data_IF_155929299188
#
_entry.id   IF_155929299188
#
_cell.length_a   1.000
_cell.length_b   1.000
_cell.length_c   1.000
_cell.angle_alpha   90.00
_cell.angle_beta   90.00
_cell.angle_gamma   90.00
#
_symmetry.space_group_name_H-M   'P 1'
#
loop_
_entity.id
_entity.type
_entity.pdbx_description
1 polymer ?
#
# COMPACT_ATOMS: atom_id res chain seq x y z
N UNK A 1 64.67 -37.02 72.61
CA UNK A 1 63.36 -36.70 71.60
C UNK A 1 63.25 -35.10 71.84
N UNK A 2 63.61 -34.19 71.13
CA UNK A 2 62.86 -32.66 71.22
C UNK A 2 61.89 -32.41 70.11
N UNK A 3 61.26 -32.04 70.02
CA UNK A 3 60.30 -31.15 69.05
C UNK A 3 60.50 -29.64 68.54
N UNK A 4 61.47 -30.25 67.41
CA UNK A 4 61.78 -29.05 66.75
C UNK A 4 60.50 -28.06 66.00
N UNK A 5 60.34 -27.18 66.94
CA UNK A 5 59.87 -25.98 66.71
C UNK A 5 59.60 -25.41 65.50
N UNK A 6 59.79 -25.66 64.12
CA UNK A 6 59.89 -24.52 63.09
C UNK A 6 58.99 -23.10 63.21
N UNK A 7 59.69 -21.81 63.14
CA UNK A 7 59.04 -20.80 63.55
C UNK A 7 58.71 -20.27 62.00
N UNK A 8 57.39 -20.45 61.36
CA UNK A 8 57.60 -20.06 60.22
C UNK A 8 57.35 -18.31 60.16
N UNK A 9 58.08 -17.55 60.12
CA UNK A 9 58.61 -16.34 59.62
C UNK A 9 57.38 -15.80 58.36
N UNK A 10 55.84 -15.31 58.85
CA UNK A 10 55.33 -14.62 57.81
C UNK A 10 56.00 -13.06 57.67
N UNK A 11 56.31 -13.14 55.97
CA UNK A 11 57.06 -12.00 55.51
C UNK A 11 55.99 -10.60 56.54
N UNK A 12 55.93 -10.04 56.82
CA UNK A 12 55.47 -8.32 57.09
C UNK A 12 55.19 -7.56 55.96
N UNK A 13 54.24 -7.94 54.77
CA UNK A 13 54.33 -6.96 53.44
C UNK A 13 53.88 -5.48 54.15
N UNK A 14 54.27 -4.40 53.55
CA UNK A 14 54.58 -3.31 53.66
C UNK A 14 53.45 -2.50 53.06
N UNK A 15 52.57 -1.76 53.51
CA UNK A 15 51.44 -1.46 52.49
C UNK A 15 51.73 -0.95 51.01
N UNK A 16 53.02 -0.54 51.35
CA UNK A 16 54.09 0.11 50.15
C UNK A 16 54.04 -1.34 49.61
N UNK A 17 54.38 -2.13 50.20
CA UNK A 17 54.71 -3.26 48.87
C UNK A 17 53.34 -4.25 48.38
N UNK A 18 52.13 -3.92 48.84
CA UNK A 18 50.72 -4.30 48.76
C UNK A 18 50.13 -3.20 47.22
N UNK A 19 50.79 -2.01 47.87
CA UNK A 19 50.20 -1.01 46.51
C UNK A 19 50.96 -1.16 45.52
N UNK A 20 52.08 -1.29 45.33
CA UNK A 20 53.50 -1.69 44.31
C UNK A 20 52.68 -2.91 43.53
N UNK A 21 51.74 -4.53 44.70
CA UNK A 21 51.72 -4.95 43.60
C UNK A 21 50.13 -5.12 42.92
N UNK A 22 49.41 -4.19 43.95
CA UNK A 22 48.14 -4.22 43.06
C UNK A 22 48.30 -2.90 41.50
N UNK A 23 49.42 -2.02 41.68
CA UNK A 23 49.62 -0.96 40.86
C UNK A 23 50.37 -1.91 39.78
N UNK A 24 50.98 -2.91 39.86
CA UNK A 24 51.48 -4.06 39.08
C UNK A 24 50.47 -4.74 38.49
N UNK A 25 49.55 -5.37 38.93
CA UNK A 25 48.08 -5.67 38.47
C UNK A 25 47.62 -5.23 37.67
N UNK A 26 47.40 -3.93 37.71
CA UNK A 26 46.80 -3.27 37.09
C UNK A 26 47.66 -2.62 35.50
N UNK A 27 49.39 -2.83 36.09
CA UNK A 27 49.97 -2.19 34.74
C UNK A 27 50.20 -3.50 33.62
N UNK A 28 50.29 -4.93 34.28
CA UNK A 28 50.23 -6.09 33.63
C UNK A 28 48.88 -6.30 33.09
N UNK A 29 47.38 -5.51 33.39
CA UNK A 29 46.65 -6.00 32.82
C UNK A 29 45.72 -7.19 33.65
N UNK A 30 46.13 -7.71 34.78
CA UNK A 30 45.73 -8.56 35.19
C UNK A 30 44.41 -8.15 35.97
N UNK A 31 44.74 -6.74 36.70
CA UNK A 31 43.65 -6.01 37.38
C UNK A 31 42.83 -5.70 35.93
N UNK A 32 41.63 -5.21 35.94
CA UNK A 32 41.05 -4.02 34.92
C UNK A 32 41.12 -2.50 35.33
N UNK A 33 40.67 -2.41 36.47
CA UNK A 33 40.51 -1.48 36.81
C UNK A 33 40.42 -1.46 38.47
N UNK A 34 41.03 -0.23 38.93
CA UNK A 34 41.10 0.46 40.35
C UNK A 34 39.82 1.99 40.63
N UNK A 35 39.71 1.87 41.46
CA UNK A 35 38.85 3.06 42.16
C UNK A 35 40.02 3.84 43.37
N UNK A 36 39.81 4.90 42.98
CA UNK A 36 40.25 6.18 43.61
C UNK A 36 39.81 6.10 45.21
N UNK A 37 38.51 6.33 45.63
CA UNK A 37 38.49 5.54 46.71
C UNK A 37 38.23 4.67 47.22
N UNK A 38 38.50 3.53 46.98
CA UNK A 38 38.89 2.25 47.32
C UNK A 38 40.02 2.17 47.50
N UNK A 39 41.21 2.71 47.02
CA UNK A 39 42.42 3.11 47.15
C UNK A 39 42.55 3.67 47.77
N UNK A 40 42.41 5.20 48.38
CA UNK A 40 42.86 5.82 49.73
C UNK A 40 42.09 5.31 50.81
N UNK A 41 41.13 4.68 51.24
CA UNK A 41 40.13 3.76 52.03
C UNK A 41 41.60 2.72 52.66
N UNK A 42 42.26 2.15 51.66
CA UNK A 42 42.85 0.72 51.93
C UNK A 42 44.17 0.82 52.15
N UNK A 43 44.84 2.38 51.73
CA UNK A 43 46.37 2.90 51.34
C UNK A 43 46.67 4.12 51.83
N UNK A 44 45.67 4.36 53.26
CA UNK A 44 45.69 5.55 53.84
C UNK A 44 47.29 6.34 54.45
N UNK A 45 48.49 5.47 54.65
CA UNK A 45 49.86 5.64 54.86
C UNK A 45 50.24 6.40 53.71
N UNK A 46 49.88 6.20 52.14
CA UNK A 46 50.58 6.24 51.11
C UNK A 46 49.60 7.64 50.51
N UNK A 47 48.32 7.66 50.85
CA UNK A 47 47.39 8.65 50.07
C UNK A 47 46.32 9.13 51.24
N UNK A 48 46.80 10.47 51.28
CA UNK A 48 45.54 11.46 52.04
C UNK A 48 44.79 11.88 51.16
N UNK A 49 43.95 10.83 50.98
CA UNK A 49 42.63 11.00 50.43
C UNK A 49 42.53 10.67 49.11
N UNK A 50 41.27 10.86 48.11
CA UNK A 50 41.37 10.81 46.80
C UNK A 50 41.90 11.59 45.96
N UNK A 51 42.46 12.99 46.04
CA UNK A 51 43.03 13.87 45.08
C UNK A 51 44.70 13.28 45.30
N UNK A 52 45.27 12.70 46.44
CA UNK A 52 46.49 12.29 46.25
C UNK A 52 46.42 10.78 45.88
N UNK A 53 45.63 10.20 45.41
CA UNK A 53 45.79 9.08 44.39
C UNK A 53 45.77 9.30 43.25
N UNK A 54 44.92 10.36 42.74
CA UNK A 54 44.65 10.68 41.11
C UNK A 54 45.84 11.48 40.79
N UNK A 55 46.32 12.10 41.59
CA UNK A 55 47.73 13.09 41.38
C UNK A 55 48.81 11.93 41.12
N UNK A 56 48.99 10.75 41.73
CA UNK A 56 49.46 9.48 41.71
C UNK A 56 49.69 9.09 40.49
N UNK A 57 48.28 8.55 39.99
CA UNK A 57 48.29 7.82 38.83
C UNK A 57 48.16 8.42 37.65
N UNK A 58 48.00 9.96 37.73
CA UNK A 58 47.82 10.98 36.49
C UNK A 58 49.58 11.01 35.86
N UNK A 59 50.31 11.09 37.20
CA UNK A 59 51.68 10.79 36.66
C UNK A 59 52.01 9.96 35.93
N UNK A 60 51.74 8.30 36.87
CA UNK A 60 51.71 7.01 36.00
C UNK A 60 50.81 7.12 34.64
N UNK A 61 49.81 7.70 34.58
CA UNK A 61 49.43 7.98 33.00
C UNK A 61 49.77 8.29 31.80
N UNK A 62 50.92 9.29 32.23
CA UNK A 62 51.89 9.88 30.78
C UNK A 62 52.98 8.86 30.39
N UNK A 63 53.15 7.71 30.96
CA UNK A 63 53.55 6.35 29.83
C UNK A 63 52.67 5.91 29.13
N UNK A 64 51.35 6.16 29.53
CA UNK A 64 50.27 5.57 28.27
C UNK A 64 50.10 4.31 28.45
N UNK A 65 50.37 3.94 29.74
CA UNK A 65 50.19 2.35 30.34
C UNK A 65 48.77 2.37 31.07
N UNK A 66 48.37 3.52 31.33
CA UNK A 66 46.88 3.60 32.72
C UNK A 66 46.43 4.98 31.77
N UNK A 67 44.94 4.50 32.55
CA UNK A 67 44.06 5.77 31.69
C UNK A 67 43.57 6.32 33.19
N UNK A 68 43.41 7.40 33.43
CA UNK A 68 43.05 8.45 34.50
C UNK A 68 41.59 8.92 34.19
N UNK A 69 40.66 8.64 34.74
CA UNK A 69 39.68 8.72 34.69
C UNK A 69 38.71 9.83 36.37
N UNK A 70 37.96 10.36 36.54
CA UNK A 70 37.18 11.13 37.30
C UNK A 70 37.19 10.48 38.85
N UNK A 71 36.98 8.86 38.48
CA UNK A 71 37.00 7.95 39.69
C UNK A 71 37.63 7.10 39.54
N UNK A 72 38.46 6.32 38.53
CA UNK A 72 38.89 5.22 38.62
C UNK A 72 40.31 5.32 37.49
N UNK A 73 41.14 4.02 37.92
CA UNK A 73 42.42 3.82 37.15
C UNK A 73 42.27 2.67 35.70
N UNK A 74 42.42 2.77 34.81
CA UNK A 74 42.44 1.35 33.71
C UNK A 74 43.48 1.40 33.11
N UNK A 75 44.23 0.17 33.19
CA UNK A 75 44.63 -0.65 32.13
C UNK A 75 44.64 -0.85 31.13
N UNK A 76 45.45 0.53 30.32
CA UNK A 76 45.50 0.51 28.90
C UNK A 76 46.02 -1.10 28.00
N UNK A 77 46.59 -2.04 28.98
CA UNK A 77 46.99 -2.92 28.66
C UNK A 77 45.90 -4.15 28.71
N UNK A 78 45.17 -4.25 29.99
CA UNK A 78 44.06 -5.10 30.05
C UNK A 78 42.60 -4.76 28.76
N UNK A 79 42.77 -3.10 28.41
CA UNK A 79 41.58 -2.75 27.65
C UNK A 79 42.36 -3.26 25.96
N UNK A 80 43.58 -2.89 26.16
CA UNK A 80 44.01 -3.66 24.63
C UNK A 80 43.86 -5.31 24.05
N UNK A 81 44.12 -5.90 25.30
CA UNK A 81 43.63 -7.55 25.29
C UNK A 81 42.66 -7.93 25.06
N UNK A 82 41.61 -7.21 25.84
CA UNK A 82 40.82 -7.74 26.10
C UNK A 82 39.81 -7.06 24.73
N UNK A 83 39.97 -5.94 24.59
CA UNK A 83 39.70 -5.21 23.17
C UNK A 83 39.99 -5.73 21.93
N UNK A 84 40.92 -7.12 21.78
CA UNK A 84 41.55 -7.76 20.54
C UNK A 84 40.54 -8.63 19.59
N UNK A 85 39.90 -9.20 20.65
CA UNK A 85 38.50 -10.36 20.01
C UNK A 85 37.41 -9.48 19.24
N UNK A 86 36.68 -8.61 20.29
CA UNK A 86 35.93 -7.13 19.33
C UNK A 86 36.38 -6.83 18.84
N UNK A 87 37.52 -6.15 18.97
CA UNK A 87 37.87 -5.58 17.16
C UNK A 87 38.23 -6.37 15.80
N UNK A 88 38.49 -7.85 16.17
CA UNK A 88 38.36 -8.72 15.06
C UNK A 88 37.05 -8.89 14.74
N UNK A 89 36.14 -9.14 15.43
CA UNK A 89 34.59 -9.50 15.13
C UNK A 89 34.30 -7.45 14.64
N UNK A 90 34.47 -7.22 14.98
CA UNK A 90 34.23 -5.49 14.42
C UNK A 90 35.09 -5.48 13.11
N UNK A 91 36.07 -5.98 12.55
CA UNK A 91 36.84 -5.89 11.54
C UNK A 91 36.42 -6.63 10.54
N UNK A 92 36.02 -8.25 10.77
CA UNK A 92 35.84 -8.66 10.09
C UNK A 92 33.62 -9.31 9.65
N UNK A 93 33.10 -8.76 10.73
CA UNK A 93 31.27 -8.81 10.58
C UNK A 93 30.83 -7.03 10.77
N UNK A 94 31.59 -6.19 10.99
CA UNK A 94 31.04 -5.17 10.73
C UNK A 94 30.44 -4.80 12.39
N UNK A 95 30.18 -5.50 13.46
CA UNK A 95 29.96 -5.29 14.63
C UNK A 95 30.35 -6.01 15.70
N UNK A 96 30.30 -6.15 16.94
CA UNK A 96 31.26 -6.06 17.93
C UNK A 96 30.41 -6.41 19.13
N UNK A 97 29.92 -7.38 20.14
CA UNK A 97 29.78 -7.36 21.64
C UNK A 97 30.39 -7.39 22.48
N UNK A 98 30.23 -6.00 23.35
CA UNK A 98 31.53 -5.40 24.07
C UNK A 98 30.45 -5.71 25.53
N UNK A 99 29.16 -6.54 25.96
CA UNK A 99 28.68 -7.14 27.21
C UNK A 99 29.88 -7.60 27.81
N UNK A 100 30.82 -8.60 27.41
CA UNK A 100 32.21 -9.27 28.02
C UNK A 100 33.12 -8.22 28.69
N UNK A 101 33.27 -7.37 27.76
CA UNK A 101 34.37 -6.42 28.28
C UNK A 101 33.72 -5.60 29.38
N UNK A 102 32.14 -5.06 29.54
CA UNK A 102 31.92 -4.32 30.38
C UNK A 102 30.85 -4.75 31.44
N UNK A 103 31.21 -6.28 31.78
CA UNK A 103 30.36 -6.80 32.62
C UNK A 103 30.29 -6.80 33.90
N UNK A 104 31.58 -6.36 34.58
CA UNK A 104 31.55 -6.64 35.82
C UNK A 104 32.44 -4.93 36.38
N UNK A 105 32.07 -3.80 35.29
CA UNK A 105 32.50 -2.72 35.37
C UNK A 105 31.25 -1.81 36.08
N UNK A 106 31.33 -0.91 37.00
CA UNK A 106 30.66 -0.08 37.35
C UNK A 106 29.88 1.12 36.26
N UNK A 107 28.94 1.48 36.32
CA UNK A 107 28.06 1.67 34.64
C UNK A 107 28.63 3.40 35.14
N UNK A 108 29.08 3.94 35.91
CA UNK A 108 30.11 5.26 35.86
C UNK A 108 31.54 5.05 34.88
N UNK A 109 31.64 4.05 35.69
CA UNK A 109 33.35 3.88 34.91
C UNK A 109 33.54 2.99 33.28
N UNK A 110 32.08 2.50 33.51
CA UNK A 110 31.59 2.39 31.89
C UNK A 110 31.87 3.79 30.70
N UNK A 111 31.02 4.15 30.96
CA UNK A 111 30.67 5.59 30.19
C UNK A 111 32.17 6.37 29.83
N UNK A 112 32.86 6.16 31.33
CA UNK A 112 34.06 7.13 30.76
C UNK A 112 35.04 6.46 30.15
N UNK A 113 35.11 5.21 30.07
CA UNK A 113 35.92 4.30 29.52
C UNK A 113 35.63 4.01 28.28
N UNK A 114 33.98 3.89 27.58
CA UNK A 114 33.64 3.82 26.11
C UNK A 114 34.11 4.33 25.29
N UNK A 115 34.56 5.72 25.58
CA UNK A 115 34.81 6.18 24.06
C UNK A 115 36.12 5.58 23.61
N UNK A 116 37.22 5.38 24.26
CA UNK A 116 38.55 5.17 24.34
C UNK A 116 38.44 3.73 23.78
N UNK A 117 37.70 2.57 24.71
CA UNK A 117 37.60 1.27 24.06
C UNK A 117 36.92 1.57 22.51
N UNK A 118 35.98 2.61 22.40
CA UNK A 118 35.46 2.54 20.96
C UNK A 118 36.64 2.96 20.10
N UNK A 119 36.94 3.82 19.62
CA UNK A 119 38.52 4.60 19.55
C UNK A 119 39.46 3.70 18.91
N UNK A 120 39.46 2.61 20.04
CA UNK A 120 40.91 1.53 20.01
C UNK A 120 40.08 0.37 19.36
N UNK A 121 38.71 0.01 19.38
CA UNK A 121 38.06 -1.25 18.24
C UNK A 121 38.05 -0.70 17.27
N UNK A 122 37.37 0.24 16.86
CA UNK A 122 37.04 0.98 15.76
C UNK A 122 38.00 1.14 14.89
N UNK A 123 39.30 1.60 15.18
CA UNK A 123 39.69 2.59 15.11
C UNK A 123 40.08 3.87 14.19
N UNK A 124 38.50 4.43 14.30
CA UNK A 124 38.13 5.95 13.65
C UNK A 124 37.64 5.93 13.13
N UNK A 125 37.34 4.27 12.73
CA UNK A 125 36.12 4.08 11.38
C UNK A 125 34.51 4.75 11.89
N UNK A 126 33.65 5.28 10.95
CA UNK A 126 32.24 5.45 11.28
C UNK A 126 31.68 4.30 11.98
N UNK A 127 31.31 4.52 13.14
CA UNK A 127 30.87 3.61 13.75
C UNK A 127 30.06 3.88 15.52
N UNK A 128 29.21 3.53 15.50
CA UNK A 128 28.07 4.37 16.54
C UNK A 128 27.52 2.94 17.33
N UNK A 129 27.85 3.02 18.62
CA UNK A 129 27.86 1.66 20.16
C UNK A 129 25.73 2.17 20.30
N UNK A 130 24.89 1.08 19.90
CA UNK A 130 23.94 0.75 20.56
C UNK A 130 23.92 -0.61 21.31
N UNK A 131 23.75 -0.07 22.74
CA UNK A 131 23.43 -0.49 24.09
C UNK A 131 24.81 -0.96 24.06
N UNK A 132 25.13 -2.55 23.80
CA UNK A 132 26.57 -3.13 24.26
C UNK A 132 26.77 -3.36 22.87
N UNK A 133 26.26 -2.93 21.09
CA UNK A 133 27.39 -3.66 20.56
C UNK A 133 27.52 -2.03 19.92
N UNK A 134 28.53 -1.98 18.95
CA UNK A 134 29.29 -1.06 18.66
C UNK A 134 29.36 -2.01 17.16
N UNK A 135 28.55 -1.25 16.41
CA UNK A 135 27.89 -1.58 14.61
C UNK A 135 28.73 -0.14 13.79
N UNK A 136 29.10 -1.06 12.80
CA UNK A 136 29.77 -0.19 11.17
C UNK A 136 28.95 0.84 10.98
N UNK A 137 28.84 2.28 10.59
CA UNK A 137 27.74 2.76 9.68
C UNK A 137 27.25 2.01 7.87
N UNK A 138 28.20 1.04 7.62
CA UNK A 138 28.10 0.97 6.41
C UNK A 138 27.32 -0.89 7.13
N UNK A 139 27.16 -1.47 7.68
CA UNK A 139 26.19 -2.12 7.87
C UNK A 139 25.46 -1.41 8.48
N UNK A 140 24.73 -0.76 9.14
CA UNK A 140 24.14 -0.43 9.35
C UNK A 140 22.92 0.12 8.77
N UNK A 141 23.70 0.79 7.83
CA UNK A 141 23.21 1.70 6.32
C UNK A 141 21.99 0.35 5.49
N UNK A 142 23.06 -0.32 5.44
CA UNK A 142 22.74 -1.83 4.62
C UNK A 142 21.26 -2.82 5.49
N UNK A 143 21.18 -2.64 6.46
CA UNK A 143 20.37 -2.80 7.67
C UNK A 143 18.97 -1.93 7.38
N UNK A 144 19.30 -1.00 7.43
CA UNK A 144 18.10 0.25 7.22
C UNK A 144 17.28 -0.27 5.62
N UNK A 145 18.17 -0.13 4.81
CA UNK A 145 17.24 -1.04 3.12
C UNK A 145 17.09 -1.93 3.17
N UNK A 146 17.63 -3.40 3.82
CA UNK A 146 17.30 -4.47 4.38
C UNK A 146 15.32 -4.70 4.95
N UNK A 147 15.68 -3.14 6.00
CA UNK A 147 14.60 -3.38 7.18
C UNK A 147 13.14 -2.49 5.95
N UNK A 148 13.34 -1.48 5.82
CA UNK A 148 12.17 -1.04 4.29
C UNK A 148 12.01 -2.27 3.43
N UNK A 149 12.78 -3.14 2.65
CA UNK A 149 12.40 -3.62 1.77
C UNK A 149 11.41 -5.18 2.67
N UNK A 150 12.12 -5.15 3.57
CA UNK A 150 11.31 -6.24 4.52
C UNK A 150 10.23 -6.18 4.67
N UNK A 151 9.90 -4.98 5.58
CA UNK A 151 9.13 -4.15 5.42
C UNK A 151 7.84 -4.03 4.61
N UNK A 152 8.05 -3.70 3.58
CA UNK A 152 7.49 -3.64 1.98
C UNK A 152 6.86 -4.79 1.87
N UNK A 153 7.97 -5.84 1.64
CA UNK A 153 7.54 -7.30 1.50
C UNK A 153 6.60 -7.81 2.21
N UNK A 154 6.58 -7.70 3.49
CA UNK A 154 5.30 -8.38 4.35
C UNK A 154 4.17 -7.33 4.12
N UNK A 155 4.18 -6.06 3.64
CA UNK A 155 3.15 -5.02 3.74
C UNK A 155 2.24 -5.64 2.33
N UNK A 156 3.00 -6.23 1.33
CA UNK A 156 2.10 -6.90 0.27
C UNK A 156 2.25 -8.38 0.09
N UNK A 157 2.91 -9.03 1.36
CA UNK A 157 1.66 -10.37 1.83
C UNK A 157 0.71 -10.53 2.46
N UNK A 158 0.68 -9.47 3.41
CA UNK A 158 -0.37 -9.50 3.97
C UNK A 158 -1.39 -8.60 3.19
N UNK A 159 -1.37 -7.94 2.36
CA UNK A 159 -2.53 -7.84 1.31
C UNK A 159 -2.79 -8.58 1.07
N UNK A 160 -2.17 -9.51 0.44
CA UNK A 160 -2.56 -10.88 -0.60
C UNK A 160 -3.66 -11.50 0.33
N UNK A 161 -2.92 -11.77 1.48
CA UNK A 161 -3.62 -12.91 2.42
C UNK A 161 -4.61 -12.17 3.71
N UNK A 162 -4.98 -11.18 3.68
CA UNK A 162 -5.95 -10.60 4.63
C UNK A 162 -7.18 -10.59 4.19
N UNK A 163 -8.04 -11.02 4.41
CA UNK A 163 -9.46 -11.17 4.81
C UNK A 163 -10.32 -9.86 4.85
N UNK A 164 -9.46 -9.60 6.16
CA UNK A 164 -10.58 -8.40 7.37
C UNK A 164 -9.51 -7.58 8.10
N UNK A 165 -8.02 -8.39 8.55
CA UNK A 165 -7.52 -7.88 9.86
C UNK A 165 -6.83 -6.45 9.22
N UNK A 166 -6.54 -5.71 10.52
CA UNK A 166 -5.99 -4.40 10.66
C UNK A 166 -4.01 -5.00 10.09
N UNK A 167 -4.18 -4.42 8.64
CA UNK A 167 -2.82 -4.55 8.52
C UNK A 167 -1.38 -4.04 8.94
N UNK A 168 -0.37 -4.16 9.78
CA UNK A 168 0.50 -4.28 10.74
C UNK A 168 1.92 -5.03 10.61
N UNK A 169 2.87 -3.86 10.97
CA UNK A 169 4.14 -4.13 10.60
C UNK A 169 4.70 -5.57 11.96
N UNK A 170 4.72 -6.35 11.28
CA UNK A 170 5.13 -7.28 12.47
C UNK A 170 7.05 -7.28 12.61
N UNK A 171 7.32 -6.99 14.09
CA UNK A 171 8.34 -6.37 14.16
C UNK A 171 9.35 -7.38 14.20
N UNK A 172 8.60 -8.52 15.36
CA UNK A 172 9.64 -9.61 15.89
C UNK A 172 10.31 -10.64 14.08
N UNK A 173 9.29 -10.71 13.50
CA UNK A 173 9.17 -11.42 12.65
C UNK A 173 10.63 -10.82 11.48
N UNK A 174 10.21 -9.44 11.28
CA UNK A 174 11.21 -8.40 10.70
C UNK A 174 12.65 -8.53 11.27
N UNK A 175 12.80 -8.29 12.75
CA UNK A 175 13.99 -8.56 13.78
C UNK A 175 14.84 -10.16 13.13
N UNK A 176 13.95 -11.20 13.48
CA UNK A 176 14.35 -12.42 13.07
C UNK A 176 14.83 -12.47 11.15
N UNK A 177 14.42 -11.94 10.25
CA UNK A 177 14.59 -12.24 9.34
C UNK A 177 16.07 -11.41 8.51
N UNK A 178 15.83 -10.08 9.71
CA UNK A 178 17.26 -9.14 9.59
C UNK A 178 18.41 -9.69 10.05
N UNK A 179 18.44 -10.44 11.30
CA UNK A 179 19.18 -11.49 11.95
C UNK A 179 19.85 -12.70 11.25
N UNK A 180 19.07 -13.24 10.27
CA UNK A 180 18.73 -14.36 9.49
C UNK A 180 20.00 -13.60 8.11
N UNK A 181 19.41 -12.71 7.76
CA UNK A 181 19.73 -12.02 6.61
C UNK A 181 21.26 -11.34 6.48
N UNK A 182 21.77 -10.97 8.02
CA UNK A 182 23.32 -10.36 7.90
C UNK A 182 24.11 -11.38 8.54
N UNK A 183 23.10 -12.61 9.23
CA UNK A 183 24.62 -12.98 10.19
C UNK A 183 24.65 -12.71 11.46
N UNK A 184 23.89 -11.79 11.56
CA UNK A 184 23.78 -11.16 13.24
C UNK A 184 23.18 -11.52 14.42
N UNK A 185 23.72 -11.28 15.31
CA UNK A 185 22.35 -11.92 16.99
C UNK A 185 21.18 -10.98 16.87
N UNK A 186 20.32 -11.68 17.01
CA UNK A 186 19.04 -11.38 17.42
C UNK A 186 18.96 -10.01 18.29
N UNK A 187 19.59 -10.14 19.50
CA UNK A 187 20.01 -9.24 20.50
C UNK A 187 20.54 -7.50 19.72
N UNK A 188 21.67 -7.37 18.82
CA UNK A 188 22.30 -6.87 18.48
C UNK A 188 21.49 -6.45 17.86
N UNK A 189 20.39 -6.83 16.72
CA UNK A 189 19.34 -6.65 15.50
C UNK A 189 18.42 -5.31 17.02
N UNK A 190 17.99 -5.72 17.44
CA UNK A 190 16.90 -5.24 18.56
C UNK A 190 17.21 -4.22 19.43
N UNK A 191 18.56 -3.82 19.32
CA UNK A 191 19.41 -2.56 19.91
C UNK A 191 19.28 -1.84 18.82
N UNK A 192 19.41 -1.80 17.86
CA UNK A 192 19.63 -1.31 16.55
C UNK A 192 18.05 -0.76 16.29
N UNK A 193 17.66 -1.51 16.65
CA UNK A 193 15.92 -1.57 15.04
C UNK A 193 14.65 -0.49 16.08
N UNK A 194 14.82 -0.16 17.00
CA UNK A 194 14.58 1.27 17.67
C UNK A 194 15.11 2.79 17.28
N UNK A 195 15.85 3.02 17.32
CA UNK A 195 16.79 4.15 17.01
C UNK A 195 17.02 4.31 15.57
N UNK A 196 17.01 2.91 15.04
CA UNK A 196 17.39 3.60 13.44
C UNK A 196 16.67 2.80 12.66
N UNK A 197 15.83 1.47 12.86
CA UNK A 197 15.13 0.86 11.28
C UNK A 197 14.19 0.92 11.96
N UNK A 198 13.34 1.20 12.83
CA UNK A 198 11.80 1.16 13.13
C UNK A 198 11.18 2.11 12.49
N UNK A 199 11.47 3.42 12.23
CA UNK A 199 10.93 4.70 11.60
C UNK A 199 10.65 4.32 9.82
N UNK A 200 11.97 3.87 9.33
CA UNK A 200 12.26 3.71 8.12
C UNK A 200 11.46 2.53 7.90
N UNK A 201 11.42 1.27 8.62
CA UNK A 201 10.81 0.24 8.24
C UNK A 201 9.11 0.46 8.32
N UNK A 202 8.48 1.31 9.47
CA UNK A 202 7.28 1.41 9.42
C UNK A 202 6.80 2.58 8.30
N UNK A 203 7.69 3.46 7.71
CA UNK A 203 7.48 4.01 7.07
C UNK A 203 7.27 3.82 5.47
N UNK A 204 8.20 2.99 4.83
CA UNK A 204 8.00 1.81 3.80
C UNK A 204 7.13 0.88 3.82
N UNK A 205 6.85 0.44 4.95
CA UNK A 205 5.09 -0.33 4.97
C UNK A 205 3.90 -0.16 4.81
N UNK A 206 3.78 1.33 5.57
CA UNK A 206 2.93 2.43 5.11
C UNK A 206 2.45 3.12 3.72
N UNK A 207 4.00 2.81 2.88
CA UNK A 207 3.87 3.45 1.43
C UNK A 207 3.69 2.53 0.95
N UNK A 208 3.63 1.23 1.29
CA UNK A 208 3.91 0.01 0.21
C UNK A 208 2.06 -0.31 0.36
N UNK A 209 1.22 -0.35 1.76
CA UNK A 209 0.12 -0.16 1.75
C UNK A 209 -0.58 0.82 1.09
N UNK A 210 0.01 1.85 1.27
CA UNK A 210 -0.74 3.00 0.57
C UNK A 210 -0.93 3.37 -1.24
N UNK A 211 0.24 2.50 -1.60
CA UNK A 211 0.86 2.39 -3.43
C UNK A 211 -0.33 1.15 -3.45
N UNK A 212 -0.47 -0.03 -2.86
CA UNK A 212 -0.78 -1.32 -3.46
C UNK A 212 -2.78 -0.83 -3.08
N UNK A 213 -3.03 0.46 -2.03
CA UNK A 213 -4.85 0.62 -2.10
C UNK A 213 -5.15 1.78 -3.36
N UNK A 214 -4.01 2.26 -3.61
CA UNK A 214 -4.30 3.50 -4.59
C UNK A 214 -4.17 2.51 -5.71
N UNK A 215 -3.50 1.52 -6.50
CA UNK A 215 -3.34 0.62 -7.40
C UNK A 215 -5.20 0.26 -7.43
N UNK A 216 -5.75 -0.54 -6.62
CA UNK A 216 -6.83 -1.08 -6.15
C UNK A 216 -7.82 -0.23 -6.58
N UNK A 217 -8.02 1.13 -6.12
CA UNK A 217 -8.61 2.42 -6.58
C UNK A 217 -8.62 2.41 -8.27
N UNK A 218 -7.67 2.64 -8.79
CA UNK A 218 -7.82 2.82 -10.40
C UNK A 218 -7.69 1.78 -10.91
N UNK A 219 -8.02 0.71 -10.45
CA UNK A 219 -8.63 -0.38 -11.14
C UNK A 219 -10.07 -0.79 -11.11
N UNK A 220 -10.69 -0.38 -9.61
CA UNK A 220 -12.07 0.05 -9.27
C UNK A 220 -12.64 1.24 -10.24
N UNK A 221 -11.83 2.24 -10.63
CA UNK A 221 -12.32 3.31 -11.17
C UNK A 221 -12.53 2.91 -12.85
N UNK A 222 -11.17 2.57 -13.29
CA UNK A 222 -11.68 1.79 -14.77
C UNK A 222 -12.73 0.94 -14.85
N UNK A 223 -12.73 0.14 -13.90
CA UNK A 223 -14.11 -0.81 -14.22
C UNK A 223 -15.28 0.43 -14.08
N UNK A 224 -16.02 1.02 -13.08
CA UNK A 224 -16.62 1.83 -13.16
C UNK A 224 -16.89 3.39 -14.39
N UNK A 225 -15.52 3.53 -15.07
CA UNK A 225 -15.51 4.12 -16.05
C UNK A 225 -16.78 3.91 -17.35
N UNK A 226 -16.47 2.47 -17.90
CA UNK A 226 -17.24 1.78 -18.56
C UNK A 226 -18.84 2.15 -18.36
N UNK A 227 -19.03 2.01 -16.87
CA UNK A 227 -20.31 1.88 -16.50
C UNK A 227 -21.22 3.42 -16.63
N UNK A 228 -19.89 4.47 -16.04
CA UNK A 228 -20.30 5.65 -16.09
C UNK A 228 -20.43 6.12 -17.95
N UNK A 229 -19.79 5.94 -18.95
CA UNK A 229 -19.87 6.01 -20.05
C UNK A 229 -21.33 5.22 -20.83
N UNK A 230 -21.53 4.17 -20.57
CA UNK A 230 -22.85 3.72 -20.89
C UNK A 230 -24.34 4.30 -20.02
N UNK A 231 -23.67 4.65 -19.29
CA UNK A 231 -25.08 5.85 -18.90
C UNK A 231 -24.74 6.93 -19.30
N UNK A 232 -23.62 7.76 -18.95
CA UNK A 232 -23.65 8.94 -20.14
C UNK A 232 -24.47 8.73 -21.27
N UNK A 233 -23.92 7.66 -22.47
CA UNK A 233 -24.46 7.76 -24.22
C UNK A 233 -25.32 6.77 -23.99
N UNK A 234 -26.33 6.18 -22.78
CA UNK A 234 -27.69 6.14 -23.08
C UNK A 234 -28.64 7.26 -22.55
N UNK A 235 -28.51 7.55 -21.10
CA UNK A 235 -29.21 9.15 -20.75
C UNK A 235 -29.07 9.89 -21.88
N UNK A 236 -27.91 10.47 -22.00
CA UNK A 236 -28.00 11.60 -23.05
C UNK A 236 -28.94 11.54 -24.30
N UNK A 237 -29.38 10.03 -25.07
CA UNK A 237 -29.96 9.87 -25.87
C UNK A 237 -31.39 10.48 -25.18
N UNK A 238 -32.05 10.59 -24.05
CA UNK A 238 -33.06 10.81 -23.60
C UNK A 238 -33.68 12.31 -23.59
N UNK A 239 -32.25 12.82 -23.22
CA UNK A 239 -32.25 14.49 -23.65
C UNK A 239 -32.27 15.07 -24.79
N UNK A 240 -32.47 14.25 -26.27
CA UNK A 240 -32.35 15.15 -27.23
C UNK A 240 -34.28 15.67 -27.46
N UNK A 241 -33.90 16.79 -28.31
CA UNK A 241 -34.72 17.76 -28.65
C UNK A 241 -36.53 17.16 -29.22
N UNK A 242 -35.50 15.78 -29.76
CA UNK A 242 -37.31 15.03 -30.15
C UNK A 242 -37.65 14.42 -29.21
N UNK A 243 -36.91 14.15 -28.05
CA UNK A 243 -37.76 13.30 -26.51
C UNK A 243 -38.16 14.12 -26.02
N UNK A 244 -37.73 15.33 -26.31
CA UNK A 244 -38.40 16.56 -25.15
C UNK A 244 -40.16 16.86 -25.37
N UNK A 245 -40.50 16.95 -26.82
CA UNK A 245 -41.27 17.37 -27.22
C UNK A 245 -42.69 17.04 -26.23
N UNK A 246 -43.40 17.58 -25.93
CA UNK A 246 -44.72 16.78 -24.95
C UNK A 246 -45.82 15.90 -25.48
N UNK A 247 -45.43 15.52 -26.81
CA UNK A 247 -46.34 14.77 -27.36
C UNK A 247 -45.68 13.17 -26.82
N UNK A 248 -44.21 13.10 -26.77
CA UNK A 248 -43.78 11.73 -26.22
C UNK A 248 -43.16 11.60 -24.76
N UNK A 249 -44.02 12.92 -23.64
CA UNK A 249 -43.48 12.63 -22.44
C UNK A 249 -43.79 11.22 -22.02
N UNK A 250 -45.15 9.88 -22.81
CA UNK A 250 -45.33 8.84 -21.98
C UNK A 250 -44.43 7.80 -22.79
N UNK A 251 -43.69 8.22 -23.44
CA UNK A 251 -42.52 7.13 -24.43
C UNK A 251 -41.26 7.71 -23.46
N UNK A 252 -41.09 8.78 -23.47
CA UNK A 252 -39.73 9.10 -22.15
C UNK A 252 -39.81 8.42 -21.11
N UNK A 253 -41.07 8.66 -20.49
CA UNK A 253 -41.31 8.18 -19.30
C UNK A 253 -41.16 6.82 -18.99
N UNK A 254 -41.41 5.68 -20.15
CA UNK A 254 -41.40 4.76 -20.12
C UNK A 254 -39.85 4.06 -20.64
N UNK A 255 -39.13 4.72 -21.80
CA UNK A 255 -37.35 4.10 -21.88
C UNK A 255 -36.66 4.52 -20.79
N UNK A 256 -37.13 5.87 -20.05
CA UNK A 256 -36.46 6.41 -18.48
C UNK A 256 -36.70 5.16 -17.81
N UNK A 257 -37.99 4.27 -17.81
CA UNK A 257 -37.97 3.22 -16.77
C UNK A 257 -37.36 2.24 -16.96
N UNK A 258 -37.07 1.37 -18.79
CA UNK A 258 -36.92 0.28 -19.35
C UNK A 258 -34.94 0.60 -18.78
N UNK A 259 -34.20 1.83 -18.98
CA UNK A 259 -33.19 2.51 -19.01
C UNK A 259 -32.70 2.16 -17.41
N UNK A 260 -33.30 2.57 -16.38
CA UNK A 260 -32.82 2.50 -15.30
C UNK A 260 -32.83 0.81 -14.46
N UNK A 261 -34.02 0.16 -15.32
CA UNK A 261 -34.10 -1.01 -14.89
C UNK A 261 -33.37 -1.92 -15.12
N UNK A 262 -32.27 -1.65 -16.58
CA UNK A 262 -31.11 -2.17 -17.11
C UNK A 262 -29.95 -2.32 -16.35
N UNK A 263 -29.63 -0.50 -16.32
CA UNK A 263 -28.59 -0.01 -15.60
C UNK A 263 -28.70 -0.62 -14.08
N UNK A 264 -29.54 -0.31 -13.64
CA UNK A 264 -29.92 -1.07 -12.23
C UNK A 264 -29.20 -2.81 -12.28
N UNK A 265 -30.24 -3.90 -13.17
CA UNK A 265 -29.94 -4.93 -13.24
C UNK A 265 -28.93 -5.79 -13.54
N UNK A 266 -28.38 -4.99 -14.90
CA UNK A 266 -27.47 -5.93 -16.19
C UNK A 266 -26.11 -5.28 -16.28
N UNK A 267 -26.21 -4.16 -15.42
CA UNK A 267 -24.55 -3.13 -15.52
C UNK A 267 -24.37 -3.32 -14.17
N UNK A 268 -24.92 -2.21 -13.38
CA UNK A 268 -24.79 -1.81 -11.69
C UNK A 268 -24.13 -3.31 -11.04
N UNK A 269 -25.42 -3.80 -11.22
CA UNK A 269 -25.53 -5.01 -9.90
C UNK A 269 -24.54 -6.19 -10.06
N UNK A 270 -24.66 -6.58 -11.41
CA UNK A 270 -23.58 -7.39 -11.55
C UNK A 270 -21.54 -7.17 -11.69
N UNK A 271 -21.96 -5.77 -11.68
CA UNK A 271 -20.33 -5.48 -11.81
C UNK A 271 -20.25 -5.21 -9.83
N UNK A 272 -21.20 -4.89 -9.15
CA UNK A 272 -20.92 -4.35 -7.65
C UNK A 272 -20.60 -5.94 -7.49
N UNK A 273 -21.59 -7.32 -7.58
CA UNK A 273 -21.22 -8.18 -7.60
C UNK A 273 -19.73 -9.28 -7.69
N UNK A 274 -19.22 -9.08 -8.94
CA UNK A 274 -17.78 -9.01 -9.43
C UNK A 274 -16.78 -8.41 -8.80
N UNK A 275 -16.96 -6.91 -8.15
CA UNK A 275 -15.90 -6.30 -7.49
C UNK A 275 -15.93 -6.76 -5.92
N UNK A 276 -16.92 -6.98 -5.68
CA UNK A 276 -17.53 -7.51 -3.99
C UNK A 276 -16.43 -8.19 -3.61
N UNK A 277 -16.29 -9.60 -3.72
CA UNK A 277 -15.59 -10.07 -2.67
C UNK A 277 -13.68 -10.11 -2.61
N UNK A 278 -13.50 -9.39 -3.44
CA UNK A 278 -11.84 -9.92 -3.49
C UNK A 278 -11.11 -8.08 -3.34
N UNK A 279 -11.79 -7.20 -4.33
CA UNK A 279 -11.55 -5.43 -4.15
C UNK A 279 -11.87 -4.78 -2.62
N UNK A 280 -13.22 -5.06 -2.96
CA UNK A 280 -13.86 -4.26 -1.70
C UNK A 280 -13.13 -4.67 0.07
N UNK A 281 -13.15 -5.78 0.34
CA UNK A 281 -12.38 -6.48 1.53
C UNK A 281 -10.87 -6.12 2.06
N UNK A 282 -10.18 -5.24 0.86
CA UNK A 282 -8.67 -5.06 0.86
C UNK A 282 -8.66 -3.63 1.21
N UNK A 283 -9.55 -2.59 0.75
CA UNK A 283 -9.60 -1.33 0.58
C UNK A 283 -11.11 -0.99 1.69
N UNK A 284 -10.85 -0.15 3.03
CA UNK A 284 -11.90 0.48 3.78
C UNK A 284 -12.66 1.69 3.13
N UNK A 285 -11.68 2.42 1.82
CA UNK A 285 -12.18 3.49 1.00
C UNK A 285 -12.68 2.95 -0.06
N UNK A 286 -12.56 1.84 -0.60
CA UNK A 286 -13.47 1.00 -1.47
C UNK A 286 -14.69 0.60 -1.56
N UNK A 287 -14.79 -0.18 -0.02
CA UNK A 287 -15.71 -0.97 0.73
C UNK A 287 -16.55 0.12 1.10
N UNK A 288 -16.42 1.67 1.64
CA UNK A 288 -17.45 2.64 2.05
C UNK A 288 -17.77 2.87 0.39
N UNK A 289 -17.37 3.36 -0.28
CA UNK A 289 -17.81 4.42 -1.52
C UNK A 289 -18.50 3.59 -2.13
N UNK A 290 -18.48 2.10 -2.46
CA UNK A 290 -19.02 1.05 -3.15
C UNK A 290 -20.72 0.82 -2.37
N UNK A 291 -20.75 0.38 -0.47
CA UNK A 291 -21.43 0.89 0.35
C UNK A 291 -22.28 1.93 0.06
N UNK A 292 -21.51 2.86 0.37
CA UNK A 292 -22.47 3.96 0.30
C UNK A 292 -23.27 4.00 -1.26
N UNK A 293 -22.29 3.81 -2.23
CA UNK A 293 -23.59 3.59 -3.83
C UNK A 293 -24.84 3.23 -3.52
N UNK A 294 -24.41 1.91 -2.94
CA UNK A 294 -25.33 0.72 -3.17
C UNK A 294 -26.47 1.25 -2.20
N UNK A 295 -26.37 1.97 -0.79
CA UNK A 295 -27.04 2.57 -0.04
C UNK A 295 -28.34 3.71 -0.80
N UNK A 296 -27.19 4.42 -1.87
CA UNK A 296 -27.97 5.46 -2.66
C UNK A 296 -28.97 4.96 -3.58
N UNK A 297 -28.81 3.90 -4.16
CA UNK A 297 -29.61 2.90 -5.41
C UNK A 297 -31.10 3.21 -5.09
N UNK A 298 -31.53 3.43 -5.98
CA UNK A 298 -33.06 3.25 -6.24
C UNK A 298 -33.70 2.08 -5.30
N UNK A 299 -34.58 1.82 -4.63
CA UNK A 299 -35.29 0.95 -4.21
C UNK A 299 -36.28 0.25 -5.38
N UNK A 300 -36.61 -1.09 -5.10
CA UNK A 300 -37.72 -1.56 -6.09
C UNK A 300 -38.69 -1.11 -5.72
N UNK A 301 -39.42 -0.51 -6.77
CA UNK A 301 -41.06 -0.35 -6.75
C UNK A 301 -40.95 1.44 -6.48
N UNK A 302 -39.95 2.38 -6.78
CA UNK A 302 -40.38 3.77 -6.93
C UNK A 302 -40.64 4.42 -7.96
N UNK A 303 -40.80 5.57 -8.26
CA UNK A 303 -41.16 5.77 -9.62
C UNK A 303 -40.20 6.21 -10.58
N UNK A 304 -40.53 5.93 -11.85
CA UNK A 304 -39.17 5.73 -12.53
C UNK A 304 -38.24 7.35 -12.61
N UNK A 305 -39.51 8.65 -12.85
CA UNK A 305 -38.67 9.87 -12.85
C UNK A 305 -37.25 10.07 -11.19
N UNK A 306 -37.88 9.53 -10.29
CA UNK A 306 -37.18 9.43 -8.94
C UNK A 306 -36.19 8.98 -8.94
N UNK A 307 -36.39 7.61 -9.28
CA UNK A 307 -35.47 5.93 -9.75
C UNK A 307 -34.63 6.84 -10.63
N UNK A 308 -34.23 7.47 -11.79
CA UNK A 308 -33.59 7.94 -12.84
C UNK A 308 -32.72 9.30 -11.53
N UNK A 309 -33.33 9.77 -10.87
CA UNK A 309 -32.17 11.19 -10.39
C UNK A 309 -32.29 10.41 -9.55
N UNK A 310 -32.04 9.45 -8.79
CA UNK A 310 -31.60 8.92 -7.54
C UNK A 310 -30.25 8.12 -8.15
N UNK A 311 -30.32 7.93 -9.37
CA UNK A 311 -29.61 7.08 -9.98
C UNK A 311 -28.05 7.38 -10.68
N UNK A 312 -29.03 8.94 -11.27
CA UNK A 312 -27.97 9.62 -11.75
C UNK A 312 -26.89 10.20 -10.37
N UNK A 313 -27.83 10.71 -9.15
CA UNK A 313 -27.05 11.17 -8.11
C UNK A 313 -25.82 10.26 -7.37
N UNK A 314 -26.29 9.12 -7.15
CA UNK A 314 -25.59 8.04 -6.88
C UNK A 314 -24.26 7.57 -7.86
N UNK A 315 -24.28 7.66 -9.05
CA UNK A 315 -23.38 7.29 -9.73
C UNK A 315 -22.53 9.27 -10.01
N UNK A 316 -22.95 10.26 -9.91
CA UNK A 316 -22.04 11.57 -9.90
C UNK A 316 -21.57 11.44 -8.85
N UNK A 317 -21.90 10.95 -7.57
CA UNK A 317 -21.30 10.40 -6.00
C UNK A 317 -19.99 9.37 -6.42
N UNK A 318 -20.21 8.48 -6.84
CA UNK A 318 -19.33 7.84 -7.14
C UNK A 318 -18.17 7.55 -7.94
N UNK A 319 -18.95 8.70 -9.04
CA UNK A 319 -17.53 9.26 -9.72
C UNK A 319 -16.76 9.79 -9.09
N UNK A 320 -17.24 10.82 -8.57
CA UNK A 320 -16.66 12.16 -7.88
C UNK A 320 -15.22 11.22 -6.39
N UNK A 321 -16.27 10.08 -5.71
CA UNK A 321 -15.03 9.56 -4.98
C UNK A 321 -14.60 8.79 -5.48
N UNK A 322 -14.07 8.20 -6.67
CA UNK A 322 -13.53 7.41 -7.46
C UNK A 322 -12.52 8.10 -8.52
N UNK A 323 -12.96 9.90 -8.11
CA UNK A 323 -11.97 10.39 -9.49
C UNK A 323 -12.00 10.45 -10.49
N UNK A 324 -13.48 9.88 -11.52
CA UNK A 324 -13.43 8.92 -12.65
C UNK A 324 -13.88 10.59 -13.12
N UNK A 325 -13.34 10.74 -14.77
CA UNK A 325 -13.88 12.33 -15.24
C UNK A 325 -15.07 11.96 -15.91
N UNK A 326 -15.96 12.92 -16.32
CA UNK A 326 -16.64 13.13 -16.71
C UNK A 326 -16.64 12.17 -18.56
N UNK A 327 -16.73 12.03 -19.33
CA UNK A 327 -17.03 11.60 -20.29
C UNK A 327 -16.88 12.23 -21.07
N UNK A 328 -15.91 12.73 -22.10
CA UNK A 328 -15.82 13.94 -23.05
C UNK A 328 -16.59 14.11 -23.95
N UNK A 329 -16.58 14.95 -24.81
CA UNK A 329 -17.73 14.89 -25.97
C UNK A 329 -17.44 13.55 -26.99
N UNK A 330 -15.82 13.48 -27.31
CA UNK A 330 -15.27 12.78 -28.55
C UNK A 330 -15.60 11.25 -27.82
N UNK A 331 -15.46 11.30 -26.44
CA UNK A 331 -15.63 9.63 -25.85
C UNK A 331 -16.66 9.36 -26.56
N UNK A 332 -17.45 10.13 -25.81
CA UNK A 332 -18.84 9.60 -25.87
C UNK A 332 -19.51 9.56 -27.35
N UNK A 333 -18.71 10.57 -28.58
CA UNK A 333 -18.87 9.97 -29.90
C UNK A 333 -18.40 8.70 -30.61
N UNK A 334 -17.10 8.42 -30.21
CA UNK A 334 -16.29 6.97 -30.65
C UNK A 334 -17.49 5.80 -29.77
N UNK A 335 -17.99 6.19 -28.68
CA UNK A 335 -18.68 4.62 -28.29
C UNK A 335 -20.08 4.78 -28.70
N UNK A 336 -20.81 5.71 -29.20
CA UNK A 336 -21.85 5.79 -30.34
C UNK A 336 -21.58 5.12 -31.47
N UNK A 337 -20.22 5.63 -31.94
CA UNK A 337 -20.16 5.21 -33.30
C UNK A 337 -19.96 3.25 -33.38
N UNK A 338 -19.36 3.07 -32.35
CA UNK A 338 -19.21 1.32 -32.11
C UNK A 338 -20.18 1.16 -31.85
N UNK A 339 -20.92 1.72 -31.25
CA UNK A 339 -22.40 0.85 -30.61
C UNK A 339 -23.29 0.73 -32.01
N UNK A 340 -23.27 1.70 -32.94
CA UNK A 340 -23.91 2.20 -33.83
C UNK A 340 -23.15 1.35 -35.03
N UNK A 341 -21.90 0.92 -34.99
CA UNK A 341 -21.39 -0.15 -36.12
C UNK A 341 -21.83 -1.83 -35.83
N UNK A 342 -22.18 -1.77 -34.54
CA UNK A 342 -22.54 -3.33 -34.03
C UNK A 342 -24.36 -3.45 -34.21
N UNK A 343 -24.76 -2.02 -34.25
CA UNK A 343 -26.05 -2.72 -34.78
C UNK A 343 -26.43 -3.04 -35.93
N UNK A 344 -26.12 -2.32 -36.67
CA UNK A 344 -25.47 -2.48 -38.23
C UNK A 344 -25.14 -3.76 -38.58
N UNK A 345 -23.89 -4.47 -37.82
CA UNK A 345 -23.63 -5.95 -38.21
C UNK A 345 -24.58 -6.39 -37.89
N UNK A 346 -25.59 -6.34 -36.33
CA UNK A 346 -26.69 -7.42 -36.08
C UNK A 346 -27.49 -7.11 -37.42
N UNK A 347 -27.65 -6.34 -38.39
CA UNK A 347 -29.17 -5.91 -39.22
C UNK A 347 -28.72 -6.65 -40.47
N UNK A 348 -27.03 -6.51 -40.83
CA UNK A 348 -26.71 -7.40 -41.94
C UNK A 348 -26.92 -9.26 -41.61
N UNK A 349 -26.91 -9.90 -40.44
CA UNK A 349 -27.51 -10.77 -40.09
C UNK A 349 -29.16 -10.84 -40.68
N UNK A 350 -29.48 -11.48 -41.20
CA UNK A 350 -30.40 -11.80 -41.93
C UNK A 350 -31.14 -13.07 -41.14
N UNK A 351 -29.75 -13.56 -40.34
CA UNK A 351 -31.14 -14.40 -39.33
C UNK A 351 -31.61 -13.66 -37.89
N UNK A 352 -31.37 -12.96 -37.76
CA UNK A 352 -31.92 -11.58 -36.72
C UNK A 352 -33.32 -11.93 -37.09
N UNK A 353 -34.18 -11.98 -35.83
CA UNK A 353 -35.17 -12.15 -35.42
C UNK A 353 -35.92 -11.01 -36.15
N UNK A 354 -37.50 -11.52 -36.41
CA UNK A 354 -37.98 -9.92 -36.85
C UNK A 354 -38.27 -9.14 -36.03
N UNK A 355 -38.71 -9.05 -34.25
CA UNK A 355 -38.93 -8.48 -33.79
C UNK A 355 -37.69 -7.58 -33.01
N UNK A 356 -36.37 -8.17 -32.84
CA UNK A 356 -34.93 -7.80 -32.93
C UNK A 356 -34.48 -6.79 -34.03
N UNK A 357 -34.62 -7.52 -35.13
CA UNK A 357 -34.78 -6.40 -36.35
C UNK A 357 -35.44 -5.16 -36.68
N UNK A 358 -36.36 -5.64 -36.35
CA UNK A 358 -37.49 -3.58 -35.77
C UNK A 358 -37.03 -3.04 -35.34
N UNK A 359 -36.56 -3.49 -33.90
CA UNK A 359 -36.43 -2.87 -33.00
C UNK A 359 -34.70 -1.99 -32.87
N UNK A 360 -33.71 -2.44 -33.64
CA UNK A 360 -32.60 -2.37 -34.40
C UNK A 360 -32.37 -1.35 -35.40
N UNK A 361 -34.02 -1.43 -36.54
CA UNK A 361 -33.73 -0.25 -37.19
C UNK A 361 -34.77 0.72 -36.70
N UNK A 362 -35.51 0.92 -35.52
CA UNK A 362 -36.04 2.00 -35.06
C UNK A 362 -34.49 2.44 -33.92
N UNK A 363 -33.92 1.85 -33.29
CA UNK A 363 -32.64 2.36 -32.35
C UNK A 363 -31.70 3.06 -33.80
N UNK A 364 -31.51 2.85 -34.79
CA UNK A 364 -30.50 3.30 -35.79
C UNK A 364 -31.45 5.01 -36.01
N UNK A 365 -32.62 4.63 -36.56
CA UNK A 365 -33.62 5.93 -36.98
C UNK A 365 -33.47 6.83 -35.73
N UNK A 366 -33.65 6.88 -34.92
CA UNK A 366 -33.41 7.37 -33.55
C UNK A 366 -31.93 8.34 -33.53
N UNK A 367 -31.28 7.42 -33.26
CA UNK A 367 -29.55 7.93 -33.47
C UNK A 367 -29.25 8.71 -34.47
N UNK A 368 -29.77 8.94 -35.52
CA UNK A 368 -29.63 9.39 -36.87
C UNK A 368 -30.23 10.81 -36.55
N UNK A 369 -31.09 10.69 -35.63
CA UNK A 369 -31.88 12.27 -35.43
C UNK A 369 -30.76 13.37 -35.07
N UNK A 370 -31.22 13.99 -35.41
CA UNK A 370 -30.36 15.84 -34.69
C UNK A 370 -30.52 16.00 -33.22
N UNK A 371 -29.41 16.31 -33.02
CA UNK A 371 -28.98 16.48 -31.71
C UNK A 371 -29.06 14.86 -31.12
N UNK A 372 -28.74 14.37 -31.62
CA UNK A 372 -28.61 12.90 -30.76
C UNK A 372 -27.41 12.46 -30.95
N UNK A 373 -26.40 12.38 -28.96
CA UNK A 373 -25.42 12.49 -28.89
C UNK A 373 -25.08 11.18 -28.41
N UNK A 374 -26.63 10.60 -28.16
CA UNK A 374 -26.49 8.76 -27.93
C UNK A 374 -27.36 8.00 -28.44
N UNK A 375 -27.77 6.92 -27.66
CA UNK A 375 -27.91 5.86 -28.42
C UNK A 375 -29.42 5.25 -27.56
N UNK A 376 -30.37 5.20 -28.12
CA UNK A 376 -31.64 4.67 -26.67
C UNK A 376 -31.34 3.45 -26.78
N UNK A 377 -31.63 3.16 -25.32
CA UNK A 377 -32.04 1.73 -24.84
C UNK A 377 -33.22 1.78 -24.97
N UNK A 378 -33.95 0.43 -25.59
CA UNK A 378 -35.77 0.41 -25.56
C UNK A 378 -35.95 -1.47 -25.51
N UNK A 379 -36.95 -1.56 -25.30
CA UNK A 379 -37.32 -3.00 -25.56
C UNK A 379 -38.56 -3.15 -26.64
N UNK A 380 -39.13 -4.24 -26.94
CA UNK A 380 -40.30 -4.06 -28.02
C UNK A 380 -41.68 -3.69 -27.60
N UNK A 381 -41.87 -3.61 -26.26
CA UNK A 381 -42.72 -2.64 -25.71
C UNK A 381 -43.42 -1.04 -26.09
N UNK A 382 -41.98 -0.75 -26.71
CA UNK A 382 -41.99 0.76 -26.71
C UNK A 382 -42.32 1.18 -28.40
N UNK A 383 -42.04 0.12 -29.13
CA UNK A 383 -41.83 -0.10 -30.65
C UNK A 383 -43.26 0.68 -31.11
N UNK A 384 -44.28 1.24 -30.98
CA UNK A 384 -45.71 1.71 -31.06
C UNK A 384 -45.48 3.16 -30.84
N UNK A 385 -44.95 3.38 -29.66
CA UNK A 385 -44.55 4.76 -29.32
C UNK A 385 -43.49 5.43 -29.97
N UNK A 386 -42.18 4.16 -30.07
CA UNK A 386 -40.89 4.80 -31.60
C UNK A 386 -41.43 5.11 -32.65
N UNK A 387 -42.57 4.11 -33.32
CA UNK A 387 -42.46 4.72 -34.75
C UNK A 387 -43.66 5.86 -34.55
N UNK A 388 -44.50 6.44 -33.76
CA UNK A 388 -45.28 7.68 -33.77
C UNK A 388 -44.62 8.77 -33.42
N UNK A 389 -43.60 8.71 -32.89
CA UNK A 389 -42.17 9.40 -32.51
C UNK A 389 -41.37 9.75 -33.83
N UNK A 390 -41.26 9.37 -34.73
CA UNK A 390 -40.81 9.44 -36.22
C UNK A 390 -41.80 10.32 -37.05
N UNK A 391 -42.87 10.40 -36.40
CA UNK A 391 -43.83 10.97 -37.55
C UNK A 391 -43.04 12.45 -37.92
N UNK A 392 -43.36 12.94 -39.00
CA UNK A 392 -43.16 14.11 -39.75
C UNK A 392 -41.11 14.25 -40.01
N UNK A 393 -40.77 13.12 -39.44
CA UNK A 393 -39.22 12.97 -39.14
C UNK A 393 -38.37 12.22 -40.21
N UNK A 394 -39.53 11.25 -40.58
CA UNK A 394 -39.15 10.24 -41.71
C UNK A 394 -40.43 10.13 -42.65
N UNK A 395 -40.07 9.73 -43.87
CA UNK A 395 -40.94 9.85 -44.82
C UNK A 395 -42.06 9.09 -44.90
N UNK A 396 -43.35 9.44 -45.60
CA UNK A 396 -44.58 8.78 -45.50
C UNK A 396 -44.52 7.21 -45.73
N UNK A 397 -43.76 6.63 -46.89
CA UNK A 397 -43.64 5.60 -47.00
C UNK A 397 -42.72 4.37 -46.13
N UNK A 398 -41.51 5.00 -45.57
CA UNK A 398 -40.97 4.64 -44.36
C UNK A 398 -42.20 4.43 -43.10
N UNK A 399 -42.71 5.20 -42.80
CA UNK A 399 -43.50 5.03 -42.11
C UNK A 399 -44.67 4.29 -41.94
N UNK A 400 -45.14 3.44 -43.32
CA UNK A 400 -45.73 2.49 -43.86
C UNK A 400 -45.34 1.47 -43.42
N UNK A 401 -44.29 1.35 -43.71
CA UNK A 401 -43.35 0.38 -44.13
C UNK A 401 -43.33 -0.13 -42.00
N UNK A 402 -43.01 0.69 -41.29
CA UNK A 402 -42.39 0.48 -40.26
C UNK A 402 -43.99 -0.02 -39.16
N UNK A 403 -44.72 0.61 -39.96
CA UNK A 403 -46.44 0.08 -39.10
C UNK A 403 -46.39 -1.07 -39.95
N UNK A 404 -46.59 -1.60 -40.88
CA UNK A 404 -46.95 -3.57 -41.46
C UNK A 404 -45.58 -3.88 -40.55
N UNK A 405 -44.50 -3.84 -40.71
CA UNK A 405 -43.48 -4.40 -39.74
C UNK A 405 -43.76 -4.54 -38.52
N UNK A 406 -44.19 -3.80 -37.91
CA UNK A 406 -44.84 -3.69 -36.65
C UNK A 406 -46.48 -4.75 -36.56
N UNK A 407 -47.10 -4.41 -37.17
CA UNK A 407 -48.22 -5.14 -36.95
C UNK A 407 -47.80 -6.93 -37.51
N UNK A 408 -47.14 -7.02 -38.05
CA UNK A 408 -46.87 -8.52 -38.77
C UNK A 408 -45.77 -9.39 -37.36
N UNK A 409 -44.97 -8.56 -36.86
CA UNK A 409 -44.28 -8.73 -35.63
C UNK A 409 -45.10 -9.04 -34.51
N UNK A 410 -46.09 -8.09 -34.20
CA UNK A 410 -47.36 -8.37 -33.27
C UNK A 410 -48.15 -9.75 -33.42
N UNK A 411 -48.38 -10.18 -34.97
CA UNK A 411 -48.74 -11.26 -34.82
C UNK A 411 -48.01 -12.30 -34.86
N UNK A 412 -47.46 -12.52 -34.52
CA UNK A 412 -46.12 -13.46 -34.26
C UNK A 412 -45.41 -14.06 -35.47
N UNK A 413 -45.54 -13.10 -36.14
CA UNK A 413 -44.84 -13.57 -37.29
C UNK A 413 -43.58 -13.51 -37.55
N UNK A 414 -42.72 -13.56 -38.34
CA UNK A 414 -41.58 -13.38 -38.69
C UNK A 414 -40.92 -12.40 -39.82
N UNK A 415 -40.25 -11.46 -39.88
CA UNK A 415 -40.16 -10.68 -41.14
C UNK A 415 -39.94 -11.25 -42.57
N UNK A 416 -40.38 -11.20 -43.42
CA UNK A 416 -40.04 -11.71 -44.43
C UNK A 416 -38.73 -10.97 -44.77
N UNK A 417 -37.73 -11.65 -45.81
CA UNK A 417 -36.39 -10.88 -46.27
C UNK A 417 -36.49 -9.76 -47.12
N UNK A 418 -37.30 -9.48 -47.67
CA UNK A 418 -37.70 -8.37 -48.55
C UNK A 418 -37.81 -7.35 -47.56
N UNK A 419 -38.82 -7.46 -46.75
CA UNK A 419 -38.99 -6.68 -45.53
C UNK A 419 -37.52 -6.37 -45.01
N UNK A 420 -36.82 -7.18 -44.38
CA UNK A 420 -35.48 -6.94 -43.84
C UNK A 420 -35.07 -5.97 -44.41
N UNK A 421 -34.78 -6.39 -45.77
CA UNK A 421 -33.68 -5.40 -46.72
C UNK A 421 -34.47 -4.40 -47.13
N UNK A 422 -35.84 -3.76 -46.90
CA UNK A 422 -36.33 -2.50 -46.89
C UNK A 422 -36.07 -1.80 -45.70
N UNK A 423 -36.37 -2.18 -44.74
CA UNK A 423 -35.79 -1.43 -43.36
C UNK A 423 -34.63 -1.41 -42.73
N UNK A 424 -33.34 -2.41 -43.64
CA UNK A 424 -32.07 -2.21 -43.60
C UNK A 424 -31.83 -0.88 -44.66
N UNK A 425 -31.99 -0.66 -45.58
CA UNK A 425 -32.46 0.55 -46.79
C UNK A 425 -32.69 1.69 -45.95
N UNK A 426 -33.29 1.85 -44.76
CA UNK A 426 -33.62 3.02 -44.10
C UNK A 426 -32.80 3.91 -43.34
N UNK A 427 -31.74 2.92 -42.91
CA UNK A 427 -30.63 3.35 -42.00
C UNK A 427 -29.47 3.26 -42.46
N UNK A 428 -28.88 2.29 -43.83
CA UNK A 428 -27.74 2.60 -44.13
C UNK A 428 -28.57 1.70 -45.74
N UNK A 429 -28.33 2.83 -46.67
CA UNK A 429 -28.63 2.73 -48.48
C UNK A 429 -28.03 1.61 -48.87
N UNK A 430 -26.76 1.05 -48.41
CA UNK A 430 -25.50 0.15 -48.68
C UNK A 430 -26.59 -1.38 -48.72
N UNK A 431 -27.55 -1.49 -47.65
CA UNK A 431 -28.21 -2.61 -47.79
C UNK A 431 -29.18 -3.19 -48.98
N UNK A 432 -29.30 -2.15 -49.85
CA UNK A 432 -29.97 -2.12 -50.86
C UNK A 432 -29.41 -3.19 -52.41
N UNK A 433 -28.44 -2.66 -52.24
CA UNK A 433 -27.53 -3.24 -53.47
C UNK A 433 -26.77 -4.53 -53.54
N UNK A 434 -26.94 -5.32 -52.30
CA UNK A 434 -26.17 -6.88 -52.43
C UNK A 434 -27.31 -7.63 -52.75
N UNK A 435 -27.72 -7.82 -53.78
CA UNK A 435 -28.55 -9.05 -54.88
C UNK A 435 -27.59 -9.53 -55.35
#
# INVERSE_FOLDING_TARGET
>A
MGDGKTIIFTPIVTPQGELANKVGDLLSGQVPWLEFSSLSLQFPAVFDGVPAAKSYFAEHSASGDLIATQNTVVSSRWLSNAGSSPRKSFEELGYADLSDLFKDMPKKVRGEITNQALESISGGSGSKLYENFLVRDELLDDMVEAAKTAAAAQAATQWEHSSRSALTLNSTSLIESLSSKHDVPIEMVNSVYKPCLATGARGSFSTQLSSLESSLMIELAKTWEEVVLEWELRSSSLRSSHLQEPSNESLREQLTEILTSYMLADVIRPKIKTAGPSSLQRSPKAAKAIKDFNLNLPADGEDSAQSMRKLQSATDKLRGQLRISVPTTDELSEARETMLMQMRAQLRDMNTDGPRYLLLTLLLLHAQMEGSMGVLYSTGRCVPRLIRSLRGRVDTEALSLLNACKDQVKAGNDLAMDKKKELGALVDPRFGDSG
#
